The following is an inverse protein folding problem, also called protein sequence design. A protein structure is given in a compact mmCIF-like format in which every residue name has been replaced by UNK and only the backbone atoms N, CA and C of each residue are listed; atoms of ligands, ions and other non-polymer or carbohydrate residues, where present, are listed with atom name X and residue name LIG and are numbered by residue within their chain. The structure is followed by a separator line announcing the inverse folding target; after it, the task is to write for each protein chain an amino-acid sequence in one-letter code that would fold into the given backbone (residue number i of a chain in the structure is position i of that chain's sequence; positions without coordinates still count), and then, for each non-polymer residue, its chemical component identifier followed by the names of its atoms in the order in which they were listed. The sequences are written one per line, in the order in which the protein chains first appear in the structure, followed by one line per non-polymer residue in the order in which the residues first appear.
data_IF_737347177874
#
_entry.id   IF_737347177874
#
_cell.length_a   1.000
_cell.length_b   1.000
_cell.length_c   1.000
_cell.angle_alpha   90.00
_cell.angle_beta   90.00
_cell.angle_gamma   90.00
#
_symmetry.space_group_name_H-M   'P 1'
#
loop_
_entity.id
_entity.type
_entity.pdbx_description
1 polymer ?
#
# COMPACT_ATOMS: atom_id res chain seq x y z
N UNK A 1 -13.38 -5.36 -17.03
CA UNK A 1 -12.69 -4.60 -16.50
C UNK A 1 -11.07 -5.20 -16.68
N UNK A 2 -10.53 -4.44 -16.92
CA UNK A 2 -8.73 -4.64 -16.93
C UNK A 2 -7.85 -3.91 -16.08
N UNK A 3 -7.02 -4.06 -15.32
CA UNK A 3 -6.32 -3.58 -14.32
C UNK A 3 -4.65 -3.81 -15.16
N UNK A 4 -3.48 -3.02 -14.45
CA UNK A 4 -2.39 -3.02 -14.59
C UNK A 4 -1.60 -3.05 -13.18
N UNK A 5 -1.18 -3.76 -13.00
CA UNK A 5 -0.57 -4.65 -11.80
C UNK A 5 0.77 -3.54 -11.68
N UNK A 6 0.65 -2.20 -10.16
CA UNK A 6 2.00 -2.45 -9.96
C UNK A 6 2.51 -1.81 -8.83
N UNK A 7 3.65 -1.78 -8.61
CA UNK A 7 3.95 -1.19 -7.18
C UNK A 7 4.81 -0.33 -6.65
N UNK A 8 4.59 0.68 -7.77
CA UNK A 8 5.17 2.00 -7.91
C UNK A 8 4.44 2.87 -8.98
N UNK A 9 4.65 4.25 -8.16
CA UNK A 9 3.28 4.95 -8.88
C UNK A 9 4.38 5.61 -10.15
N UNK A 10 3.19 5.75 -11.32
CA UNK A 10 4.26 6.31 -12.30
C UNK A 10 4.40 8.46 -12.10
N UNK A 11 5.28 8.76 -12.91
CA UNK A 11 5.04 10.29 -12.86
C UNK A 11 4.00 10.98 -12.81
N UNK A 12 3.05 10.65 -13.60
CA UNK A 12 1.70 10.64 -13.66
C UNK A 12 0.90 10.81 -12.92
N UNK A 13 0.85 9.80 -12.02
CA UNK A 13 0.18 9.41 -10.75
C UNK A 13 0.63 10.16 -9.63
N UNK A 14 2.04 10.19 -9.38
CA UNK A 14 2.34 11.50 -8.76
C UNK A 14 1.94 12.46 -8.47
N UNK A 15 2.31 13.45 -9.84
CA UNK A 15 1.66 14.56 -10.33
C UNK A 15 0.60 15.02 -9.74
N UNK A 16 -0.58 14.05 -10.02
CA UNK A 16 -2.08 14.36 -9.85
C UNK A 16 -2.53 13.91 -8.83
N UNK A 17 -1.06 13.10 -7.75
CA UNK A 17 -1.65 12.97 -6.06
C UNK A 17 -0.97 14.27 -5.58
N UNK A 18 -0.46 15.15 -5.75
CA UNK A 18 0.21 16.44 -5.45
C UNK A 18 -0.78 17.67 -5.78
N UNK A 19 -1.68 17.66 -6.83
CA UNK A 19 -2.33 18.58 -7.06
C UNK A 19 -3.68 19.10 -6.13
N UNK A 20 -3.91 20.16 -5.73
CA UNK A 20 -5.41 20.14 -4.73
C UNK A 20 -4.53 20.60 -3.19
N UNK A 21 -5.31 20.51 -2.52
CA UNK A 21 -4.99 21.05 -0.94
C UNK A 21 -4.31 19.52 -0.33
N UNK A 22 -2.95 19.66 0.15
CA UNK A 22 -1.87 18.69 0.61
C UNK A 22 -1.94 18.64 2.29
N UNK A 23 -2.59 19.45 2.97
CA UNK A 23 -2.86 19.78 4.22
C UNK A 23 -4.30 19.06 4.82
N UNK A 24 -5.29 18.46 4.20
CA UNK A 24 -6.44 17.70 4.91
C UNK A 24 -6.25 15.91 5.00
N UNK A 25 -7.10 15.80 6.15
CA UNK A 25 -6.83 14.16 5.96
C UNK A 25 -7.30 13.68 4.56
N UNK A 26 -6.36 12.05 4.68
CA UNK A 26 -6.95 11.73 3.27
C UNK A 26 -6.68 9.67 4.06
N UNK A 27 -7.68 9.24 3.15
CA UNK A 27 -7.34 7.77 3.66
C UNK A 27 -6.95 7.07 2.21
N UNK A 28 -6.59 6.09 2.09
CA UNK A 28 -5.56 5.11 1.47
C UNK A 28 -6.36 4.33 1.22
N UNK A 29 -6.81 3.54 0.12
CA UNK A 29 -7.41 2.12 0.15
C UNK A 29 -6.33 1.45 -0.37
N UNK A 30 -5.75 0.58 0.26
CA UNK A 30 -5.25 -0.58 -0.98
C UNK A 30 -5.88 -1.87 -0.75
N UNK A 31 -5.66 -2.49 -2.19
CA UNK A 31 -5.59 -3.58 -2.55
C UNK A 31 -4.45 -4.68 -3.18
N UNK A 32 -4.40 -5.57 -2.41
CA UNK A 32 -2.89 -6.15 -2.55
C UNK A 32 -3.32 -7.25 -3.41
N UNK A 33 -2.36 -7.63 -4.34
CA UNK A 33 -1.62 -9.19 -4.80
C UNK A 33 -0.35 -9.76 -4.50
N UNK A 34 -0.15 -11.26 -3.72
CA UNK A 34 1.15 -11.14 -3.35
C UNK A 34 1.70 -12.69 -4.34
N UNK A 35 2.87 -12.21 -4.55
CA UNK A 35 3.83 -13.07 -5.32
C UNK A 35 3.65 -14.21 -4.19
N UNK A 36 3.50 -15.40 -4.58
CA UNK A 36 3.59 -16.71 -4.36
C UNK A 36 5.33 -16.89 -3.41
N UNK A 37 6.58 -16.73 -4.05
CA UNK A 37 7.25 -16.47 -3.74
C UNK A 37 8.19 -14.60 -3.84
N UNK A 38 8.67 -14.39 -2.43
CA UNK A 38 8.92 -13.10 -2.48
C UNK A 38 10.39 -13.11 -3.35
N UNK A 39 10.36 -11.93 -3.98
CA UNK A 39 11.71 -11.47 -4.75
C UNK A 39 12.18 -10.16 -4.42
N UNK A 40 13.18 -10.13 -3.97
CA UNK A 40 14.17 -9.02 -3.53
C UNK A 40 14.76 -8.05 -4.51
N UNK A 41 14.50 -6.75 -4.84
CA UNK A 41 14.71 -6.51 -6.31
C UNK A 41 16.98 -6.05 -5.31
N UNK A 42 17.08 -5.81 -4.68
CA UNK A 42 18.53 -6.44 -4.11
C UNK A 42 19.12 -7.29 -4.03
N UNK A 43 18.61 -8.35 -5.25
CA UNK A 43 18.89 -9.33 -5.32
C UNK A 43 19.35 -10.47 -3.92
N UNK A 44 19.05 -10.35 -2.94
CA UNK A 44 19.44 -11.43 -1.63
C UNK A 44 18.38 -12.33 -2.36
N UNK A 45 18.53 -13.68 -1.31
CA UNK A 45 18.42 -14.95 -1.63
C UNK A 45 17.62 -14.80 -0.47
N UNK A 46 16.05 -15.42 -0.55
CA UNK A 46 15.49 -15.44 0.48
C UNK A 46 14.01 -16.94 0.33
N UNK A 47 13.65 -17.26 1.59
CA UNK A 47 12.67 -18.78 1.15
C UNK A 47 11.22 -17.90 1.63
N UNK A 48 10.97 -16.91 1.65
CA UNK A 48 9.73 -16.60 2.04
C UNK A 48 8.93 -16.61 1.08
N UNK A 49 7.84 -17.04 1.54
CA UNK A 49 6.53 -16.35 0.35
C UNK A 49 6.60 -15.06 0.29
N UNK A 50 5.68 -14.48 -0.76
CA UNK A 50 4.75 -12.80 -0.73
C UNK A 50 4.28 -12.18 -0.05
N UNK A 51 3.35 -13.14 0.74
CA UNK A 51 2.65 -13.13 1.76
C UNK A 51 3.37 -12.67 3.28
N UNK A 52 4.33 -13.68 3.44
CA UNK A 52 5.42 -13.49 4.74
C UNK A 52 6.30 -12.21 4.42
N UNK A 53 6.97 -11.74 3.34
CA UNK A 53 7.54 -9.94 2.82
C UNK A 53 6.83 -9.75 3.22
N UNK A 54 5.48 -9.20 3.23
CA UNK A 54 4.58 -8.32 3.28
C UNK A 54 4.33 -7.82 4.49
N UNK A 55 3.79 -9.24 5.30
CA UNK A 55 4.02 -9.57 6.66
C UNK A 55 4.88 -8.72 7.69
N UNK A 56 6.42 -8.71 7.38
CA UNK A 56 7.32 -7.89 7.90
C UNK A 56 7.43 -6.44 7.32
N UNK A 57 6.76 -5.96 6.31
CA UNK A 57 6.69 -4.97 6.20
C UNK A 57 5.20 -3.87 6.92
N UNK A 58 3.89 -4.99 6.95
CA UNK A 58 3.05 -4.33 7.67
C UNK A 58 3.47 -4.18 9.63
N UNK A 59 4.20 -5.08 9.96
CA UNK A 59 4.73 -4.60 11.06
C UNK A 59 5.42 -3.30 11.19
N UNK A 60 6.21 -3.38 10.50
CA UNK A 60 7.46 -2.26 10.62
C UNK A 60 6.74 -0.77 9.99
N UNK A 61 5.68 -0.61 9.52
CA UNK A 61 4.91 0.19 8.97
C UNK A 61 4.09 0.72 9.69
N UNK A 62 3.60 0.17 10.76
CA UNK A 62 2.67 0.68 12.17
C UNK A 62 3.14 1.81 12.46
N UNK A 63 4.94 1.87 13.31
CA UNK A 63 5.80 2.65 13.63
C UNK A 63 6.21 3.59 12.75
N UNK A 64 6.09 3.61 10.77
CA UNK A 64 6.74 4.81 10.31
C UNK A 64 5.30 4.98 10.37
N UNK A 65 3.86 5.24 10.27
CA UNK A 65 2.38 5.73 10.21
C UNK A 65 2.41 6.82 11.45
N UNK A 66 2.55 6.28 12.44
CA UNK A 66 2.81 6.67 13.53
C UNK A 66 3.46 7.63 14.15
N UNK A 67 4.84 7.63 13.36
CA UNK A 67 5.99 9.08 13.53
C UNK A 67 4.98 10.30 12.65
N UNK A 68 3.80 10.23 11.76
CA UNK A 68 3.67 11.00 10.84
C UNK A 68 2.04 10.92 10.97
N UNK A 69 1.34 10.68 12.24
CA UNK A 69 0.00 11.11 12.65
C UNK A 69 -0.95 9.92 11.99
N UNK A 70 -0.46 9.05 11.41
CA UNK A 70 -1.08 8.30 10.22
C UNK A 70 -1.43 6.47 11.25
N UNK A 71 -2.21 6.14 10.73
CA UNK A 71 -2.94 4.69 11.34
C UNK A 71 -3.62 3.78 10.23
N UNK A 72 -3.63 2.32 10.46
CA UNK A 72 -4.13 1.62 9.38
C UNK A 72 -5.15 1.28 10.72
N UNK A 73 -6.27 1.50 9.75
CA UNK A 73 -7.54 2.31 10.47
C UNK A 73 -8.56 0.59 10.07
N UNK A 74 -8.47 -0.26 9.21
CA UNK A 74 -8.76 -1.44 8.44
C UNK A 74 -8.09 -2.35 7.84
N UNK A 75 -8.10 -4.00 7.99
CA UNK A 75 -7.68 -4.65 7.11
C UNK A 75 -7.79 -6.18 7.15
N UNK A 76 -7.95 -6.52 6.24
CA UNK A 76 -8.33 -7.94 6.18
C UNK A 76 -8.03 -9.02 4.70
N UNK A 77 -8.33 -9.69 4.97
CA UNK A 77 -8.24 -11.15 4.12
C UNK A 77 -9.12 -11.10 2.93
N UNK A 78 -9.05 -10.73 1.29
CA UNK A 78 -10.36 -10.50 0.55
C UNK A 78 -10.81 -12.30 0.26
N UNK A 79 -12.31 -12.79 1.12
CA UNK A 79 -12.71 -13.64 0.78
C UNK A 79 -13.17 -14.22 -0.82
N UNK A 80 -14.65 -13.27 -0.99
CA UNK A 80 -15.04 -13.51 -2.17
C UNK A 80 -15.85 -12.64 -3.34
N UNK A 81 -16.40 -12.34 -3.96
CA UNK A 81 -17.29 -11.15 -4.92
C UNK A 81 -18.14 -11.86 -4.77
N UNK A 82 -19.46 -10.65 -3.82
CA UNK A 82 -20.94 -10.73 -3.34
C UNK A 82 -21.39 -10.21 -5.25
N UNK A 83 -21.01 -9.37 -5.43
CA UNK A 83 -21.38 -9.03 -7.10
C UNK A 83 -20.32 -8.42 -7.73
N UNK A 84 -20.56 -8.50 -9.12
CA UNK A 84 -19.59 -8.31 -9.84
C UNK A 84 -18.87 -8.93 -10.36
N UNK A 85 -17.57 -8.55 -11.71
CA UNK A 85 -16.60 -9.74 -12.07
C UNK A 85 -15.43 -9.25 -11.99
N UNK A 86 -14.59 -9.52 -11.76
CA UNK A 86 -13.21 -9.02 -11.71
C UNK A 86 -12.01 -10.23 -12.57
N UNK A 87 -11.21 -10.20 -12.94
CA UNK A 87 -10.55 -10.90 -14.00
C UNK A 87 -9.32 -11.61 -12.84
N UNK A 88 -9.49 -11.43 -11.79
CA UNK A 88 -8.70 -12.03 -10.82
C UNK A 88 -9.30 -11.24 -9.28
N UNK A 89 -9.41 -11.98 -8.40
CA UNK A 89 -9.50 -11.19 -7.17
C UNK A 89 -8.44 -10.98 -6.55
N UNK A 90 -8.46 -9.74 -5.43
CA UNK A 90 -6.96 -9.43 -4.84
C UNK A 90 -6.96 -10.41 -3.85
N UNK A 91 -6.01 -10.51 -2.72
CA UNK A 91 -5.58 -11.47 -1.93
C UNK A 91 -5.85 -10.54 -0.86
N UNK A 92 -5.64 -9.27 0.04
CA UNK A 92 -5.71 -8.78 1.03
C UNK A 92 -6.47 -6.85 0.74
N UNK A 93 -6.98 -6.48 1.69
CA UNK A 93 -7.30 -5.23 1.78
C UNK A 93 -6.91 -4.45 2.75
N UNK A 94 -6.37 -2.96 2.93
CA UNK A 94 -5.83 -2.34 4.03
C UNK A 94 -6.16 -1.16 3.65
N UNK A 95 -6.96 0.05 4.48
CA UNK A 95 -7.08 1.42 4.62
C UNK A 95 -6.10 2.14 5.64
N UNK A 96 -5.21 3.29 5.18
CA UNK A 96 -4.61 3.70 5.75
C UNK A 96 -5.23 5.06 5.92
N UNK A 97 -5.04 5.71 7.03
CA UNK A 97 -5.43 6.99 7.09
C UNK A 97 -4.13 8.08 7.70
N UNK A 98 -4.36 8.94 6.87
CA UNK A 98 -2.70 9.87 7.08
C UNK A 98 -3.53 11.47 7.11
N UNK A 99 -2.85 12.16 8.54
CA UNK A 99 -3.65 13.88 8.64
C UNK A 99 -3.62 14.63 7.38
N UNK A 100 -2.70 14.18 6.56
CA UNK A 100 -2.63 15.22 5.04
C UNK A 100 -1.42 13.75 3.98
N UNK A 101 -1.58 14.96 3.02
CA UNK A 101 -1.03 14.00 1.77
C UNK A 101 0.77 14.29 2.28
N UNK A 102 0.79 15.50 2.76
CA UNK A 102 2.16 15.98 3.68
C UNK A 102 2.75 14.80 4.33
N UNK A 103 1.88 14.66 4.91
CA UNK A 103 2.02 13.32 6.03
C UNK A 103 2.26 12.47 5.34
N UNK A 104 1.77 11.80 4.86
CA UNK A 104 1.88 10.36 3.59
C UNK A 104 3.20 10.77 3.26
N UNK A 105 3.49 11.59 2.25
CA UNK A 105 5.10 12.00 1.47
C UNK A 105 6.40 12.23 2.26
N UNK A 106 6.29 12.75 3.63
CA UNK A 106 7.02 12.77 4.65
C UNK A 106 7.05 11.05 5.29
N UNK A 107 6.27 10.02 4.92
CA UNK A 107 6.83 8.70 5.61
C UNK A 107 7.76 7.89 4.53
N UNK A 108 6.97 8.29 3.14
CA UNK A 108 7.47 7.51 2.22
C UNK A 108 8.92 8.11 1.66
N UNK A 109 9.23 8.99 2.20
CA UNK A 109 10.37 9.69 1.99
C UNK A 109 11.57 9.33 2.90
N UNK A 110 10.81 9.00 4.14
CA UNK A 110 12.02 8.57 5.20
C UNK A 110 13.22 7.61 5.30
N UNK A 111 14.23 7.36 5.29
CA UNK A 111 15.22 6.41 5.02
C UNK A 111 14.91 5.20 5.61
N UNK A 112 14.40 5.65 6.82
CA UNK A 112 13.84 3.96 7.38
C UNK A 112 12.85 3.62 7.14
N UNK A 113 11.67 3.85 6.80
CA UNK A 113 10.46 3.57 5.91
C UNK A 113 11.29 3.05 4.42
N UNK A 114 12.19 3.59 3.83
CA UNK A 114 12.53 3.15 2.55
C UNK A 114 13.42 1.84 2.98
N UNK A 115 14.16 1.17 3.66
CA UNK A 115 14.05 -0.28 4.03
C UNK A 115 13.10 -1.43 4.39
N UNK A 116 11.72 -0.47 4.98
CA UNK A 116 10.46 -1.47 5.63
C UNK A 116 10.05 -1.84 3.89
N UNK A 117 10.10 -0.43 3.15
CA UNK A 117 9.33 -0.56 1.80
C UNK A 117 10.03 -1.85 0.84
N UNK A 118 11.53 -2.27 1.13
CA UNK A 118 11.86 -3.49 0.53
C UNK A 118 11.31 -4.67 0.52
N UNK A 119 10.18 -5.03 1.47
CA UNK A 119 10.10 -5.85 1.69
C UNK A 119 8.37 -6.16 0.91
N UNK A 120 7.79 -4.84 1.24
CA UNK A 120 6.47 -4.80 0.57
C UNK A 120 6.46 -4.60 -1.07
N UNK A 121 7.63 -4.61 -1.82
CA UNK A 121 8.16 -5.00 -3.12
C UNK A 121 8.46 -5.93 -3.37
N UNK A 122 9.12 -6.73 -2.48
CA UNK A 122 9.52 -8.24 -2.58
C UNK A 122 8.41 -9.12 -2.93
N UNK A 123 7.24 -8.54 -1.81
CA UNK A 123 6.36 -9.52 -1.52
C UNK A 123 4.86 -9.14 -2.84
N UNK A 124 4.80 -8.20 -3.08
CA UNK A 124 3.67 -7.86 -4.05
C UNK A 124 4.08 -8.01 -5.56
N UNK A 125 2.91 -9.00 -6.05
CA UNK A 125 2.61 -8.93 -7.43
C UNK A 125 1.78 -7.59 -7.75
N UNK A 126 0.84 -6.92 -7.39
CA UNK A 126 0.40 -5.65 -7.56
C UNK A 126 -0.13 -5.34 -6.58
N UNK A 127 -0.69 -4.02 -6.93
CA UNK A 127 -1.35 -3.31 -5.96
C UNK A 127 -1.86 -2.08 -6.64
N UNK A 128 -3.31 -1.91 -6.02
CA UNK A 128 -3.91 -0.37 -6.42
C UNK A 128 -4.20 0.30 -5.07
N UNK A 129 -3.22 1.10 -4.97
CA UNK A 129 -3.63 2.51 -3.99
C UNK A 129 -4.59 3.63 -4.26
N UNK A 130 -5.57 3.63 -3.78
CA UNK A 130 -6.84 4.71 -4.10
C UNK A 130 -6.85 5.75 -2.79
N UNK A 131 -6.84 7.03 -3.17
CA UNK A 131 -7.15 8.02 -2.50
C UNK A 131 -8.55 7.89 -2.02
N UNK A 132 -8.62 8.53 -1.06
CA UNK A 132 -10.22 8.56 -0.52
C UNK A 132 -10.47 9.86 0.48
N UNK A 133 -11.46 10.65 0.21
CA UNK A 133 -11.76 11.89 1.16
C UNK A 133 -12.84 11.04 1.73
N UNK A 134 -13.01 10.98 3.32
CA UNK A 134 -13.78 10.13 4.21
C UNK A 134 -14.79 10.82 4.12
N UNK A 135 -15.92 10.16 4.53
CA UNK A 135 -17.48 10.93 4.52
C UNK A 135 -17.41 10.80 6.10
N UNK A 136 -18.38 11.90 6.47
CA UNK A 136 -18.57 11.13 8.02
C UNK A 136 -20.31 10.80 7.83
N UNK A 137 -20.74 9.95 8.54
CA UNK A 137 -22.01 9.29 8.33
C UNK A 137 -22.39 9.92 9.81
#
# INVERSE_FOLDING_TARGET
MEYKNSVHPTKEQMEGFLEGDNEIPIAMINLLKFKEKAKYEDGRDTDLTGEQAYAIYSEEVVGHLKKVGGKVSFGGSINRLMLGEVEELWDTTLIAKYPSKKAMLKMINDPDYLESNKHRVAGLAGQLNIEVKEYKF
#
